data_IF_703678957600
#
_entry.id   IF_703678957600
#
_cell.length_a   1.000
_cell.length_b   1.000
_cell.length_c   1.000
_cell.angle_alpha   90.00
_cell.angle_beta   90.00
_cell.angle_gamma   90.00
#
_symmetry.space_group_name_H-M   'P 1'
#
loop_
_entity.id
_entity.type
_entity.pdbx_description
1 polymer ?
#
# COMPACT_ATOMS: atom_id res chain seq x y z
N UNK A 1 -34.81 -14.06 -6.91
CA UNK A 1 -33.96 -12.65 -6.20
C UNK A 1 -32.71 -13.20 -5.50
N UNK A 2 -31.61 -13.76 -6.32
CA UNK A 2 -30.13 -14.43 -6.10
C UNK A 2 -29.28 -13.26 -6.03
N UNK A 3 -29.28 -12.49 -4.43
CA UNK A 3 -27.94 -11.84 -4.06
C UNK A 3 -26.68 -12.19 -5.03
N UNK A 4 -25.84 -11.50 -5.45
CA UNK A 4 -24.78 -11.59 -5.93
C UNK A 4 -23.84 -12.16 -4.03
N UNK A 5 -23.05 -12.90 -4.20
CA UNK A 5 -21.93 -12.64 -2.80
C UNK A 5 -21.11 -11.51 -2.92
N UNK A 6 -21.32 -10.54 -1.39
CA UNK A 6 -20.94 -9.70 -1.68
C UNK A 6 -19.88 -10.25 -0.75
N UNK A 7 -18.99 -11.13 -1.66
CA UNK A 7 -17.67 -10.69 -1.07
C UNK A 7 -17.43 -9.52 -0.54
N UNK A 8 -16.55 -9.14 0.28
CA UNK A 8 -15.43 -7.71 0.54
C UNK A 8 -15.38 -7.34 -0.61
N UNK A 9 -15.81 -6.28 -1.36
CA UNK A 9 -14.02 -5.61 -2.22
C UNK A 9 -12.67 -6.13 -2.16
N UNK A 10 -12.23 -7.11 -2.12
CA UNK A 10 -10.73 -7.76 -2.62
C UNK A 10 -10.27 -5.72 -3.25
N UNK A 11 -9.55 -5.54 -3.01
CA UNK A 11 -9.18 -3.77 -3.23
C UNK A 11 -9.04 -3.99 -4.60
N UNK A 12 -9.50 -3.37 -5.32
CA UNK A 12 -9.14 -3.15 -6.81
C UNK A 12 -7.92 -2.82 -7.49
N UNK A 13 -7.33 -3.06 -8.11
CA UNK A 13 -6.00 -2.08 -8.77
C UNK A 13 -5.66 -1.02 -8.50
N UNK A 14 -6.75 -0.51 -9.03
CA UNK A 14 -6.93 0.96 -8.76
C UNK A 14 -6.74 1.84 -7.59
N UNK A 15 -7.40 0.89 -6.42
CA UNK A 15 -7.51 0.78 -4.93
C UNK A 15 -5.85 1.17 -4.75
N UNK A 16 -5.27 -0.33 -5.35
CA UNK A 16 -3.78 -0.62 -4.86
C UNK A 16 -2.87 0.67 -4.93
N UNK A 17 -3.28 0.92 -6.33
CA UNK A 17 -2.06 2.20 -6.77
C UNK A 17 -2.56 3.69 -6.09
N UNK A 18 -3.69 3.89 -5.89
CA UNK A 18 -3.96 5.05 -5.07
C UNK A 18 -3.77 5.11 -3.25
N UNK A 19 -3.50 3.69 -3.20
CA UNK A 19 -2.70 3.74 -1.48
C UNK A 19 -1.71 3.86 -1.72
N UNK A 20 -0.96 3.17 -2.94
CA UNK A 20 0.76 3.29 -3.07
C UNK A 20 1.36 4.47 -3.06
N UNK A 21 0.31 5.42 -4.34
CA UNK A 21 0.43 6.67 -4.14
C UNK A 21 0.60 7.72 -3.42
N UNK A 22 -0.41 7.37 -2.83
CA UNK A 22 -0.87 8.08 -0.94
C UNK A 22 0.82 7.77 -0.54
N UNK A 23 0.96 6.19 -0.31
CA UNK A 23 2.46 6.15 0.62
C UNK A 23 3.61 6.72 0.30
N UNK A 24 3.44 7.26 -0.82
CA UNK A 24 4.85 7.81 -1.61
C UNK A 24 4.89 9.28 -1.55
N UNK A 25 3.90 9.95 -1.32
CA UNK A 25 3.23 11.07 -0.76
C UNK A 25 3.14 11.71 0.84
N UNK A 26 3.40 10.94 0.89
CA UNK A 26 3.33 10.74 2.95
C UNK A 26 4.71 10.98 3.67
N UNK A 27 4.56 11.85 4.96
CA UNK A 27 5.69 11.50 5.45
C UNK A 27 6.38 10.55 5.50
N UNK A 28 5.64 8.96 5.69
CA UNK A 28 5.92 7.89 5.73
C UNK A 28 7.18 7.11 4.57
N UNK A 29 6.82 7.74 3.83
CA UNK A 29 7.92 7.61 2.02
C UNK A 29 9.34 8.06 2.42
N UNK A 30 9.27 9.64 3.07
CA UNK A 30 10.72 10.59 3.49
C UNK A 30 11.63 9.77 4.42
N UNK A 31 12.85 10.37 4.23
CA UNK A 31 13.52 10.32 4.65
C UNK A 31 13.73 10.33 6.72
N UNK A 32 12.79 10.86 6.95
CA UNK A 32 12.02 11.15 8.36
C UNK A 32 11.92 9.59 8.63
N UNK A 33 11.44 8.94 7.98
CA UNK A 33 11.38 7.15 8.47
C UNK A 33 12.57 5.97 7.81
N UNK A 34 13.34 6.72 7.40
CA UNK A 34 14.47 5.93 6.30
C UNK A 34 14.56 5.05 7.91
N UNK A 35 15.45 4.57 8.99
CA UNK A 35 15.32 4.05 9.61
C UNK A 35 14.66 3.31 9.61
N UNK A 36 13.08 2.83 9.28
CA UNK A 36 12.28 2.24 9.59
C UNK A 36 11.99 1.09 8.48
N UNK A 37 12.72 0.17 8.12
CA UNK A 37 12.16 -0.86 6.89
C UNK A 37 10.86 -0.50 6.01
N UNK A 38 10.84 -0.70 4.70
CA UNK A 38 9.42 -0.01 3.90
C UNK A 38 8.25 -1.01 4.68
N UNK A 39 8.24 -1.97 4.34
CA UNK A 39 6.88 -2.94 5.39
C UNK A 39 6.47 -2.01 6.73
N UNK A 40 7.39 -1.86 7.25
CA UNK A 40 7.04 -1.51 8.66
C UNK A 40 6.43 0.07 8.90
N UNK A 41 7.07 0.97 7.35
CA UNK A 41 6.26 2.05 7.22
C UNK A 41 5.40 2.40 6.83
N UNK A 42 5.29 1.30 5.77
CA UNK A 42 3.45 0.91 5.17
C UNK A 42 2.19 0.19 6.01
N UNK A 43 2.72 -0.08 6.70
CA UNK A 43 2.15 -0.98 8.58
C UNK A 43 1.43 0.31 9.05
N UNK A 44 2.59 1.39 9.81
CA UNK A 44 2.41 2.39 10.17
C UNK A 44 1.46 3.23 9.58
N UNK A 45 1.39 3.70 7.86
CA UNK A 45 0.45 4.77 7.21
C UNK A 45 -0.84 3.81 7.38
N UNK A 46 -0.99 2.43 6.76
CA UNK A 46 -2.48 1.84 6.84
C UNK A 46 -2.94 1.83 8.13
N UNK A 47 -2.66 1.35 9.16
CA UNK A 47 -2.98 1.35 10.56
C UNK A 47 -3.53 3.07 10.95
N UNK A 48 -2.98 3.81 10.27
CA UNK A 48 -3.03 5.45 10.67
C UNK A 48 -4.03 5.91 10.03
N UNK A 49 -4.96 4.95 9.06
CA UNK A 49 -5.75 5.34 7.84
C UNK A 49 -7.27 4.40 8.61
N UNK A 50 -6.66 3.53 9.42
CA UNK A 50 -8.08 2.91 9.79
C UNK A 50 -7.97 1.65 9.21
N UNK A 51 -7.27 1.25 8.45
CA UNK A 51 -7.01 -0.14 7.57
C UNK A 51 -6.63 -0.86 8.36
N UNK A 52 -6.66 -1.45 9.51
CA UNK A 52 -6.27 -2.31 10.06
C UNK A 52 -6.24 -3.83 9.46
N UNK A 53 -7.66 -4.10 8.70
CA UNK A 53 -8.22 -5.30 8.35
C UNK A 53 -7.19 -5.50 7.03
N UNK A 54 -6.35 -4.57 6.84
CA UNK A 54 -5.84 -4.53 5.21
C UNK A 54 -4.30 -5.03 6.15
N UNK A 55 -3.96 -4.70 6.63
CA UNK A 55 -2.83 -5.02 7.39
C UNK A 55 -2.57 -6.37 7.96
N UNK A 56 -4.00 -7.11 8.38
CA UNK A 56 -4.35 -7.94 8.82
C UNK A 56 -4.30 -9.28 7.87
N UNK A 57 -4.80 -8.80 6.61
CA UNK A 57 -5.09 -9.53 5.49
C UNK A 57 -3.34 -9.79 4.83
N UNK A 58 -2.99 -10.83 4.54
CA UNK A 58 -1.11 -10.87 4.83
C UNK A 58 -1.06 -10.14 2.87
N UNK A 59 -2.09 -11.14 2.11
CA UNK A 59 -2.43 -11.18 0.42
C UNK A 59 -2.54 -9.68 0.08
N UNK A 60 -3.67 -9.17 0.52
CA UNK A 60 -4.10 -7.79 0.49
C UNK A 60 -2.56 -6.81 0.49
N UNK A 61 -2.22 -7.12 2.04
CA UNK A 61 -1.06 -6.22 1.96
C UNK A 61 0.14 -6.32 1.28
N UNK A 62 0.40 -7.70 1.18
CA UNK A 62 1.64 -8.24 -0.58
C UNK A 62 1.21 -7.49 -1.71
N UNK A 63 0.15 -7.52 -2.04
CA UNK A 63 -0.21 -6.55 -2.98
C UNK A 63 0.08 -5.22 -3.13
N UNK A 64 -0.12 -4.62 -1.89
CA UNK A 64 -0.03 -2.75 -1.91
C UNK A 64 1.99 -2.63 -1.65
N UNK A 65 2.12 -3.26 -0.63
CA UNK A 65 3.92 -3.48 -0.67
C UNK A 65 4.34 -3.85 -1.77
N UNK A 66 4.09 -4.89 -2.89
CA UNK A 66 4.63 -4.90 -3.97
C UNK A 66 4.27 -3.65 -4.90
N UNK A 67 3.06 -3.26 -5.20
CA UNK A 67 2.91 -1.85 -5.78
C UNK A 67 4.02 -0.47 -5.84
N UNK A 68 4.13 -0.36 -4.50
CA UNK A 68 4.64 0.36 -3.81
C UNK A 68 6.55 0.49 -4.31
N UNK A 69 6.95 -1.11 -4.45
CA UNK A 69 7.94 -1.35 -4.69
C UNK A 69 8.09 -0.93 -5.96
N UNK A 70 7.06 -1.51 -6.23
CA UNK A 70 7.20 -1.08 -8.16
C UNK A 70 7.32 0.30 -8.30
N UNK A 71 6.71 1.59 -8.22
CA UNK A 71 6.59 2.72 -8.05
C UNK A 71 8.18 3.18 -7.72
N UNK A 72 8.49 2.80 -6.61
CA UNK A 72 9.58 3.02 -6.02
C UNK A 72 11.00 2.65 -7.35
N UNK A 73 10.86 1.25 -7.68
CA UNK A 73 12.10 1.08 -9.15
C UNK A 73 11.85 1.74 -10.38
N UNK A 74 10.22 1.93 -10.04
CA UNK A 74 10.12 3.19 -11.64
C UNK A 74 10.62 4.42 -11.38
N UNK A 75 10.97 4.99 -10.51
CA UNK A 75 11.48 6.42 -10.11
C UNK A 75 12.61 6.05 -10.22
N UNK A 76 13.68 5.17 -9.64
CA UNK A 76 14.77 5.52 -9.75
C UNK A 76 15.07 5.31 -11.26
N UNK A 77 14.67 4.50 -11.92
CA UNK A 77 15.07 4.19 -13.75
C UNK A 77 14.59 5.69 -13.91
N UNK A 78 13.78 6.38 -14.04
CA UNK A 78 13.63 7.81 -14.58
C UNK A 78 14.02 8.46 -14.05
N UNK A 79 15.53 8.30 -13.13
CA UNK A 79 16.63 9.60 -12.60
C UNK A 79 18.03 9.18 -13.33
N UNK A 80 17.88 8.16 -14.21
CA UNK A 80 18.96 7.68 -14.88
C UNK A 80 19.51 8.26 -16.24
#
# INVERSE_FOLDING_TARGET
>A
MTSPPSDPPLLTDGDVDGLAWQFLHSPYADDTYAVWPLDRRLDGFLRRRGLDRLVEDGDTYGLVLDRVMAYIAARDRDSG
#
